data_IF_691818277706
#
_entry.id   IF_691818277706
#
_cell.length_a   1.000
_cell.length_b   1.000
_cell.length_c   1.000
_cell.angle_alpha   90.00
_cell.angle_beta   90.00
_cell.angle_gamma   90.00
#
_symmetry.space_group_name_H-M   'P 1'
#
loop_
_entity.id
_entity.type
_entity.pdbx_description
1 polymer ?
#
# COMPACT_ATOMS: atom_id res chain seq x y z
N UNK A 1 -17.75 17.77 -0.26
CA UNK A 1 -17.01 17.88 -1.74
C UNK A 1 -16.96 16.67 -1.59
N UNK A 2 -18.29 15.88 -3.00
CA UNK A 2 -18.43 14.44 -2.74
C UNK A 2 -17.24 13.94 -3.45
N UNK A 3 -16.50 12.83 -2.87
CA UNK A 3 -15.77 11.66 -3.48
C UNK A 3 -15.69 11.66 -5.40
N UNK A 4 -14.39 11.74 -5.35
CA UNK A 4 -14.37 11.66 -7.30
C UNK A 4 -14.80 10.05 -7.51
N UNK A 5 -15.94 10.25 -8.62
CA UNK A 5 -16.90 8.79 -9.23
C UNK A 5 -16.03 8.05 -9.53
N UNK A 6 -14.94 7.67 -9.63
CA UNK A 6 -13.82 6.21 -9.74
C UNK A 6 -12.64 5.75 -8.47
N UNK A 7 -13.52 6.00 -7.64
CA UNK A 7 -12.76 5.38 -6.54
C UNK A 7 -13.29 3.86 -6.47
N UNK A 8 -12.85 2.78 -7.16
CA UNK A 8 -13.04 1.13 -7.21
C UNK A 8 -12.40 0.64 -8.19
N UNK A 9 -12.40 0.94 -9.08
CA UNK A 9 -11.47 0.23 -10.73
C UNK A 9 -10.72 1.32 -11.03
N UNK A 10 -9.22 0.79 -11.90
CA UNK A 10 -8.30 1.16 -12.83
C UNK A 10 -8.39 0.58 -13.91
N UNK A 11 -8.80 1.23 -14.86
CA UNK A 11 -8.78 0.47 -16.67
C UNK A 11 -6.90 0.76 -17.37
N UNK A 12 -6.48 -0.52 -17.50
CA UNK A 12 -5.24 -0.52 -18.15
C UNK A 12 -5.03 -0.81 -20.06
N UNK A 13 -6.22 -1.70 -20.38
CA UNK A 13 -6.20 -1.61 -21.49
C UNK A 13 -8.09 -1.79 -22.32
N UNK A 14 -8.34 -1.45 -23.40
CA UNK A 14 -9.47 -1.25 -23.45
C UNK A 14 -10.33 -2.54 -24.70
N UNK A 15 -9.98 -3.31 -25.36
CA UNK A 15 -10.04 -4.31 -26.00
C UNK A 15 -11.07 -5.44 -25.08
N UNK A 16 -10.48 -5.87 -23.78
CA UNK A 16 -11.18 -6.72 -23.05
C UNK A 16 -12.55 -5.80 -21.93
N UNK A 17 -12.16 -4.61 -22.23
CA UNK A 17 -13.06 -4.05 -21.35
C UNK A 17 -14.69 -3.59 -22.60
N UNK A 18 -14.53 -3.41 -23.55
CA UNK A 18 -15.39 -2.98 -24.21
C UNK A 18 -16.77 -3.59 -24.21
N UNK A 19 -16.21 -5.30 -24.26
CA UNK A 19 -17.38 -5.81 -24.00
C UNK A 19 -17.96 -5.96 -22.43
N UNK A 20 -16.97 -6.06 -21.81
CA UNK A 20 -17.80 -6.32 -20.19
C UNK A 20 -18.48 -4.88 -19.99
N UNK A 21 -18.31 -3.79 -20.32
CA UNK A 21 -19.38 -2.80 -20.31
C UNK A 21 -20.52 -2.68 -21.22
N UNK A 22 -20.76 -3.67 -22.38
CA UNK A 22 -21.76 -3.39 -23.09
C UNK A 22 -21.31 -2.29 -23.88
N UNK A 23 -20.03 -2.25 -24.20
CA UNK A 23 -19.90 -1.10 -25.46
C UNK A 23 -19.63 -1.61 -26.74
N UNK A 24 -19.26 -2.60 -26.84
CA UNK A 24 -18.74 -3.56 -28.23
C UNK A 24 -19.77 -3.21 -29.16
N UNK A 25 -19.30 -2.36 -30.23
CA UNK A 25 -19.97 -1.91 -31.16
C UNK A 25 -20.70 -0.56 -31.25
N UNK A 26 -21.05 0.08 -30.05
CA UNK A 26 -20.89 1.47 -30.20
C UNK A 26 -20.34 2.62 -30.73
N UNK A 27 -19.32 2.38 -31.36
CA UNK A 27 -18.97 3.61 -31.84
C UNK A 27 -17.15 3.99 -31.28
N UNK A 28 -17.15 3.80 -29.58
CA UNK A 28 -16.42 4.09 -28.48
C UNK A 28 -15.20 4.13 -29.34
N UNK A 29 -14.89 2.49 -30.14
CA UNK A 29 -13.76 2.14 -31.12
C UNK A 29 -13.18 2.50 -31.85
N UNK A 30 -14.23 3.29 -32.24
CA UNK A 30 -13.76 4.84 -33.18
C UNK A 30 -13.14 6.03 -33.17
N UNK A 31 -13.49 6.42 -31.85
CA UNK A 31 -13.54 8.13 -31.18
C UNK A 31 -12.15 7.80 -29.77
N UNK A 32 -12.12 6.75 -29.09
CA UNK A 32 -11.19 6.33 -28.35
C UNK A 32 -10.00 7.29 -28.26
N UNK A 33 -8.88 7.02 -29.31
CA UNK A 33 -8.01 7.62 -29.37
C UNK A 33 -8.14 9.46 -29.83
N UNK A 34 -9.50 9.80 -29.57
CA UNK A 34 -9.39 11.16 -30.35
C UNK A 34 -9.34 11.65 -28.67
N UNK A 35 -8.51 12.55 -27.86
CA UNK A 35 -8.61 13.03 -26.61
C UNK A 35 -10.11 13.86 -26.59
N UNK A 36 -10.37 15.00 -27.42
CA UNK A 36 -11.58 15.50 -27.28
C UNK A 36 -13.02 14.53 -27.20
N UNK A 37 -12.33 13.75 -27.37
CA UNK A 37 -13.93 12.94 -26.74
C UNK A 37 -13.56 12.21 -25.11
N UNK A 38 -12.66 12.54 -24.37
CA UNK A 38 -12.06 11.45 -23.55
C UNK A 38 -13.46 12.63 -22.51
N UNK A 39 -13.82 13.37 -22.16
CA UNK A 39 -14.58 14.38 -21.27
C UNK A 39 -15.68 13.41 -21.03
N UNK A 40 -16.57 12.65 -22.42
CA UNK A 40 -17.87 12.09 -22.47
C UNK A 40 -17.47 11.07 -22.54
N UNK A 41 -16.39 10.37 -22.79
CA UNK A 41 -15.80 8.64 -22.41
C UNK A 41 -15.97 8.58 -20.87
N UNK A 42 -15.45 9.89 -20.34
CA UNK A 42 -15.46 9.77 -18.85
C UNK A 42 -16.93 9.79 -17.96
N UNK A 43 -17.48 10.42 -18.38
CA UNK A 43 -18.80 10.81 -18.44
C UNK A 43 -19.70 9.64 -18.26
N UNK A 44 -19.53 8.52 -19.77
CA UNK A 44 -20.37 7.06 -20.30
C UNK A 44 -19.50 6.38 -19.50
N UNK A 45 -18.32 5.93 -19.23
CA UNK A 45 -17.67 5.05 -17.87
C UNK A 45 -17.98 5.16 -16.71
N UNK A 46 -18.27 6.51 -16.52
CA UNK A 46 -18.79 7.03 -14.47
C UNK A 46 -20.41 6.24 -15.09
N UNK A 47 -20.88 6.80 -15.29
CA UNK A 47 -22.35 6.27 -15.13
C UNK A 47 -22.73 4.46 -15.66
N UNK A 48 -21.68 3.48 -16.36
CA UNK A 48 -21.87 2.74 -16.43
C UNK A 48 -21.06 1.77 -15.04
N UNK A 49 -20.01 2.48 -14.74
CA UNK A 49 -19.71 1.67 -13.10
C UNK A 49 -20.42 1.93 -12.43
N UNK A 50 -21.03 3.09 -12.39
CA UNK A 50 -22.30 3.68 -11.44
C UNK A 50 -23.43 2.68 -10.54
N UNK A 51 -23.38 1.40 -11.84
CA UNK A 51 -24.78 0.43 -12.10
C UNK A 51 -25.07 -0.55 -11.00
N UNK A 52 -23.37 -1.10 -10.85
CA UNK A 52 -22.93 -2.23 -9.88
C UNK A 52 -22.02 -1.65 -9.03
N UNK A 53 -21.80 -2.93 -8.14
CA UNK A 53 -20.83 -2.89 -7.02
C UNK A 53 -19.98 -2.89 -7.69
N UNK A 54 -18.18 -2.49 -6.83
CA UNK A 54 -17.23 -3.20 -7.37
C UNK A 54 -17.20 -4.59 -7.32
N UNK A 55 -17.80 -5.43 -6.42
CA UNK A 55 -17.58 -6.86 -6.31
C UNK A 55 -18.58 -7.58 -7.47
N UNK A 56 -19.14 -6.55 -8.10
CA UNK A 56 -20.10 -7.16 -9.35
C UNK A 56 -19.53 -6.77 -10.33
N UNK A 57 -18.76 -5.80 -10.76
CA UNK A 57 -17.68 -5.66 -11.84
C UNK A 57 -16.29 -6.85 -11.37
N UNK A 58 -15.93 -7.08 -10.51
CA UNK A 58 -15.09 -7.89 -10.37
C UNK A 58 -15.92 -9.54 -11.34
N UNK A 59 -16.42 -10.22 -10.96
CA UNK A 59 -17.13 -11.40 -11.52
C UNK A 59 -17.32 -10.99 -12.81
N UNK A 60 -17.85 -9.68 -13.75
CA UNK A 60 -18.04 -9.25 -14.97
C UNK A 60 -16.48 -9.45 -15.62
N UNK A 61 -15.57 -9.13 -15.12
CA UNK A 61 -14.48 -8.80 -15.52
C UNK A 61 -13.37 -10.17 -15.38
N UNK A 62 -13.53 -11.01 -13.93
CA UNK A 62 -12.44 -12.25 -13.82
C UNK A 62 -12.69 -13.13 -15.02
N UNK A 63 -11.43 -13.59 -14.82
CA UNK A 63 -10.96 -14.79 -16.39
C UNK A 63 -11.16 -13.97 -17.71
N UNK A 64 -11.33 -12.70 -18.18
CA UNK A 64 -11.86 -11.56 -19.33
C UNK A 64 -9.92 -11.58 -19.60
N UNK A 65 -10.04 -10.84 -20.39
CA UNK A 65 -8.74 -10.25 -20.99
C UNK A 65 -9.03 -8.66 -20.84
N UNK A 66 -9.95 -8.57 -19.91
CA UNK A 66 -10.13 -6.79 -19.67
C UNK A 66 -9.00 -6.62 -18.56
N UNK A 67 -7.76 -5.61 -18.82
CA UNK A 67 -6.84 -5.40 -17.65
C UNK A 67 -7.17 -4.49 -16.84
N UNK A 68 -8.10 -4.81 -15.92
CA UNK A 68 -9.52 -4.01 -15.12
C UNK A 68 -8.71 -4.84 -13.76
N UNK A 69 -8.42 -3.94 -12.67
CA UNK A 69 -8.27 -4.49 -11.65
C UNK A 69 -9.03 -3.59 -9.91
N UNK A 70 -9.20 -4.15 -8.91
CA UNK A 70 -10.26 -3.53 -8.17
C UNK A 70 -9.46 -2.17 -7.07
N UNK A 71 -9.93 -1.39 -7.02
CA UNK A 71 -9.36 -0.75 -5.85
C UNK A 71 -9.71 -1.24 -4.27
N UNK A 72 -9.03 -1.49 -4.02
CA UNK A 72 -9.45 -2.21 -2.04
C UNK A 72 -8.66 -1.35 -1.15
N UNK A 73 -9.74 -1.22 -0.31
CA UNK A 73 -9.33 -0.48 0.71
C UNK A 73 -8.45 -1.82 1.47
N UNK A 74 -7.66 -0.87 2.78
CA UNK A 74 -6.81 -1.57 3.42
C UNK A 74 -7.90 -2.80 4.27
N UNK A 75 -8.87 -2.51 5.03
CA UNK A 75 -9.06 -3.87 5.93
C UNK A 75 -9.72 -4.86 4.67
N UNK A 76 -10.30 -4.90 3.45
CA UNK A 76 -10.41 -5.48 2.39
C UNK A 76 -9.34 -6.51 2.03
N UNK A 77 -7.99 -6.07 2.11
CA UNK A 77 -6.87 -6.80 2.09
C UNK A 77 -6.05 -7.28 3.14
N UNK A 78 -6.70 -7.04 4.44
CA UNK A 78 -6.55 -7.52 5.79
C UNK A 78 -6.97 -8.55 5.96
N UNK A 79 -8.07 -8.99 5.52
CA UNK A 79 -9.39 -10.10 5.69
C UNK A 79 -9.46 -11.02 4.91
N UNK A 80 -8.78 -10.96 3.43
CA UNK A 80 -8.78 -12.01 2.64
C UNK A 80 -7.28 -12.01 2.07
N UNK A 81 -6.85 -13.59 2.31
CA UNK A 81 -5.38 -13.54 1.81
C UNK A 81 -5.09 -14.31 0.28
N UNK A 82 -5.81 -13.95 -0.44
CA UNK A 82 -6.37 -14.37 -1.74
C UNK A 82 -5.97 -13.31 -2.41
N UNK A 83 -6.41 -11.95 -1.81
CA UNK A 83 -6.10 -10.90 -2.14
C UNK A 83 -5.07 -10.09 -1.49
N UNK A 84 -4.25 -10.07 -1.03
CA UNK A 84 -3.40 -9.40 0.17
C UNK A 84 -2.45 -9.21 -0.84
N UNK A 85 -2.38 -7.75 -1.76
CA UNK A 85 -1.59 -7.30 -2.71
C UNK A 85 -0.34 -7.32 -1.74
N UNK A 86 0.82 -7.91 -2.24
CA UNK A 86 2.04 -7.95 -1.75
C UNK A 86 2.18 -6.46 -0.90
N UNK A 87 1.81 -6.21 0.06
CA UNK A 87 2.30 -5.31 1.39
C UNK A 87 4.01 -5.29 1.16
N UNK A 88 4.71 -5.93 0.81
CA UNK A 88 6.25 -5.85 0.75
C UNK A 88 6.73 -4.22 0.29
N UNK A 89 7.78 -2.97 0.54
CA UNK A 89 8.30 -2.44 -0.26
C UNK A 89 8.56 -2.71 -1.36
N UNK A 90 8.64 -1.73 -2.37
CA UNK A 90 8.11 -1.51 -3.64
C UNK A 90 9.91 -1.57 -4.27
N UNK A 91 10.78 -1.90 -3.37
CA UNK A 91 11.92 -2.27 -3.48
C UNK A 91 12.58 -3.22 -2.20
N UNK A 92 12.94 -4.32 -2.71
CA UNK A 92 14.13 -4.92 -2.23
C UNK A 92 15.03 -4.91 -0.98
N UNK A 93 14.94 -4.00 -0.22
CA UNK A 93 16.18 -3.58 0.56
C UNK A 93 16.74 -4.66 1.03
N UNK A 94 17.71 -5.23 0.60
CA UNK A 94 18.74 -6.20 0.81
C UNK A 94 19.51 -6.29 2.24
N UNK A 95 19.15 -5.76 3.14
CA UNK A 95 19.32 -5.37 4.30
C UNK A 95 18.13 -3.82 4.76
N UNK A 96 17.56 -4.16 5.67
CA UNK A 96 16.65 -3.51 6.59
C UNK A 96 16.45 -4.27 8.48
N UNK A 97 16.95 -3.21 9.36
CA UNK A 97 16.41 -3.74 10.62
C UNK A 97 15.19 -3.67 11.16
N UNK A 98 14.23 -4.08 10.03
CA UNK A 98 12.87 -4.19 10.53
C UNK A 98 12.60 -5.90 10.47
N UNK A 99 11.91 -6.38 11.16
CA UNK A 99 11.16 -7.80 11.46
C UNK A 99 10.24 -7.72 10.65
N UNK A 100 9.58 -8.84 10.35
CA UNK A 100 8.71 -9.57 9.47
C UNK A 100 7.21 -8.86 10.13
N UNK A 101 6.44 -7.98 9.23
CA UNK A 101 5.04 -8.11 9.88
C UNK A 101 4.00 -9.03 9.80
N UNK A 102 4.28 -10.26 9.18
CA UNK A 102 3.29 -11.48 9.09
C UNK A 102 4.01 -12.53 8.92
N UNK A 103 3.83 -13.92 9.08
CA UNK A 103 4.22 -15.14 9.21
C UNK A 103 3.68 -15.42 7.84
N UNK A 104 4.97 -15.99 6.57
CA UNK A 104 4.56 -16.10 5.09
C UNK A 104 5.28 -17.65 5.54
N UNK A 105 4.74 -18.40 4.78
CA UNK A 105 4.22 -20.03 4.79
C UNK A 105 4.85 -20.52 4.28
N UNK A 106 6.05 -20.08 3.33
CA UNK A 106 7.00 -20.83 2.58
C UNK A 106 8.49 -21.18 3.26
N UNK A 107 9.19 -22.26 2.26
CA UNK A 107 10.21 -22.54 2.88
C UNK A 107 11.40 -22.25 1.85
N UNK A 108 12.03 -20.59 1.75
CA UNK A 108 13.04 -20.58 0.87
C UNK A 108 13.39 -19.06 1.24
N UNK A 109 14.96 -18.67 0.89
CA UNK A 109 15.74 -17.62 0.28
C UNK A 109 14.85 -16.09 -0.24
N UNK A 110 14.78 -14.99 0.97
CA UNK A 110 14.09 -13.74 0.95
C UNK A 110 14.85 -12.85 0.38
N UNK A 111 16.25 -13.13 -0.20
CA UNK A 111 17.54 -12.47 -0.44
C UNK A 111 17.59 -10.90 -0.63
N UNK A 112 17.23 -10.34 1.23
CA UNK A 112 17.01 -10.67 2.21
C UNK A 112 16.44 -9.65 3.79
N UNK A 113 15.47 -9.62 3.09
CA UNK A 113 14.33 -9.16 4.21
C UNK A 113 12.68 -9.65 3.80
N UNK A 114 11.72 -9.71 4.53
CA UNK A 114 11.75 -9.84 6.09
C UNK A 114 11.93 -11.56 6.76
N UNK A 115 12.28 -11.16 8.25
CA UNK A 115 13.00 -12.63 8.77
C UNK A 115 11.30 -13.87 9.67
N UNK A 116 11.87 -14.42 10.82
CA UNK A 116 10.67 -14.59 11.41
C UNK A 116 10.15 -13.55 11.86
N UNK A 117 8.60 -13.71 11.08
CA UNK A 117 7.27 -13.04 11.48
C UNK A 117 6.63 -13.54 12.66
N UNK A 118 5.82 -12.50 13.40
CA UNK A 118 5.39 -13.02 14.75
C UNK A 118 3.68 -13.25 15.11
N UNK A 119 3.48 -14.00 15.97
CA UNK A 119 1.88 -14.24 16.00
C UNK A 119 1.11 -12.89 16.15
N UNK A 120 0.36 -12.54 15.51
CA UNK A 120 -0.05 -10.50 15.66
C UNK A 120 0.39 -9.66 15.06
N UNK A 121 0.88 -10.54 14.23
CA UNK A 121 1.83 -9.39 12.77
C UNK A 121 0.86 -8.67 11.69
N UNK A 122 0.21 -7.67 12.42
CA UNK A 122 -0.09 -6.09 11.27
C UNK A 122 0.70 -5.24 12.02
N UNK A 123 0.78 -4.18 11.38
CA UNK A 123 1.32 -3.05 12.42
C UNK A 123 0.35 -2.12 13.38
N UNK A 124 0.64 -2.58 14.36
CA UNK A 124 -0.10 -2.03 15.95
C UNK A 124 0.26 -0.90 16.14
N UNK A 125 -0.20 0.08 15.75
CA UNK A 125 0.01 1.62 15.54
C UNK A 125 -0.28 1.73 17.24
N UNK A 126 1.23 1.71 18.02
CA UNK A 126 1.49 2.68 18.91
C UNK A 126 1.78 4.07 18.43
N UNK A 127 0.77 4.96 19.32
CA UNK A 127 1.33 6.09 19.71
C UNK A 127 2.42 6.25 20.59
N UNK A 128 3.29 6.76 19.58
CA UNK A 128 5.12 7.20 20.26
C UNK A 128 4.49 8.74 20.52
N UNK A 129 5.09 8.84 21.79
CA UNK A 129 5.26 10.27 22.49
C UNK A 129 6.97 10.71 21.94
N UNK A 130 6.67 12.16 22.19
CA UNK A 130 8.15 12.71 21.66
C UNK A 130 9.09 11.86 22.86
N UNK A 131 10.25 11.43 21.96
CA UNK A 131 11.25 10.61 23.01
C UNK A 131 11.38 9.50 23.85
N UNK A 132 10.06 8.72 23.41
CA UNK A 132 9.70 7.19 23.66
C UNK A 132 10.96 6.41 23.30
N UNK A 133 11.25 5.81 23.77
CA UNK A 133 12.38 4.52 23.16
C UNK A 133 13.77 5.11 23.24
N UNK A 134 14.00 6.60 23.11
CA UNK A 134 15.56 7.01 22.62
C UNK A 134 16.07 6.55 23.58
N UNK A 135 16.34 6.43 24.90
CA UNK A 135 17.17 6.65 25.57
C UNK A 135 18.02 4.89 25.80
N UNK A 136 16.57 4.05 25.46
CA UNK A 136 16.96 2.47 25.33
C UNK A 136 17.99 2.21 24.00
N UNK A 137 17.42 2.89 23.10
CA UNK A 137 18.14 2.85 21.51
C UNK A 137 19.41 3.32 21.94
N UNK A 138 19.93 4.34 22.76
CA UNK A 138 21.12 4.89 22.36
C UNK A 138 21.74 4.02 23.18
N UNK A 139 21.80 3.35 24.64
CA UNK A 139 22.03 2.64 24.81
C UNK A 139 22.76 1.25 24.23
N UNK A 140 21.60 0.60 23.49
CA UNK A 140 21.77 -0.57 22.58
C UNK A 140 22.90 -0.16 21.33
N UNK A 141 22.85 1.28 20.56
CA UNK A 141 23.58 0.95 19.62
C UNK A 141 25.13 1.60 19.87
N UNK A 142 25.22 2.11 21.00
CA UNK A 142 26.38 3.65 21.79
C UNK A 142 26.66 3.34 22.78
N UNK A 143 26.15 2.14 23.74
CA UNK A 143 26.50 2.15 24.85
C UNK A 143 26.09 3.58 25.74
N UNK A 144 25.76 4.39 25.52
CA UNK A 144 25.44 5.49 25.71
C UNK A 144 24.41 5.91 26.67
N UNK A 145 25.17 6.37 28.04
CA UNK A 145 23.51 6.08 29.17
C UNK A 145 23.64 7.86 29.38
N UNK A 146 21.97 8.06 30.05
CA UNK A 146 22.42 9.58 30.61
C UNK A 146 22.54 9.54 32.29
N UNK A 147 23.35 10.87 31.88
CA UNK A 147 24.11 11.86 32.97
C UNK A 147 25.70 11.47 33.16
N UNK A 148 26.00 10.26 31.84
CA UNK A 148 27.64 9.97 31.59
C UNK A 148 27.51 10.49 30.19
N UNK A 149 27.03 10.43 28.91
CA UNK A 149 27.27 10.58 27.67
C UNK A 149 26.12 11.83 27.36
N UNK A 150 25.23 12.06 28.12
CA UNK A 150 24.32 13.11 27.28
C UNK A 150 23.22 13.08 28.62
N UNK A 151 22.53 14.39 28.29
CA UNK A 151 21.19 14.60 29.30
C UNK A 151 20.09 15.27 28.68
N UNK A 152 18.78 15.47 29.35
CA UNK A 152 17.54 15.92 28.33
C UNK A 152 17.50 17.39 28.66
N UNK A 153 17.28 18.39 28.18
CA UNK A 153 16.98 19.83 28.06
C UNK A 153 15.67 19.93 26.96
N UNK A 154 14.77 20.74 27.53
CA UNK A 154 14.02 20.92 26.54
C UNK A 154 13.25 19.69 26.15
N UNK A 155 12.81 18.63 26.36
CA UNK A 155 12.78 17.16 25.54
C UNK A 155 13.57 16.83 24.51
N UNK A 156 14.75 17.51 23.93
CA UNK A 156 15.93 16.92 23.16
C UNK A 156 17.34 17.01 24.23
N UNK A 157 17.50 15.62 23.47
CA UNK A 157 18.90 14.94 24.27
C UNK A 157 20.23 15.44 24.04
N UNK A 158 20.84 16.48 24.88
CA UNK A 158 21.98 17.10 24.76
C UNK A 158 23.29 16.23 25.08
N UNK A 159 24.52 16.06 23.95
CA UNK A 159 25.59 15.39 24.62
C UNK A 159 26.73 16.20 25.88
N UNK A 160 26.72 14.86 26.59
CA UNK A 160 27.53 15.95 27.28
C UNK A 160 29.42 16.08 27.00
N UNK A 161 30.09 17.38 27.19
CA UNK A 161 31.04 17.58 26.35
C UNK A 161 32.13 16.96 26.76
N UNK A 162 32.37 16.22 28.17
CA UNK A 162 33.60 15.15 28.67
C UNK A 162 33.27 14.05 28.40
N UNK A 163 32.29 13.41 27.09
CA UNK A 163 32.26 12.12 26.55
C UNK A 163 33.53 12.04 25.26
N UNK A 164 34.49 11.70 25.49
CA UNK A 164 35.58 11.48 24.49
C UNK A 164 34.82 10.63 23.65
N UNK A 165 34.65 10.33 22.49
CA UNK A 165 34.40 9.45 21.25
C UNK A 165 35.61 9.58 20.97
#
# INVERSE_FOLDING_TARGET
MSAPPLTGLRVLEFAGLAPGLGLSGKGIEKTREDRNTWPELRESFTAIFLRKTRSDWEKVFDRTDACCTPVLDYKELESDTSREGDQRPAVTLRETPSFALSPSSSPRDPSTGQGNGVEGGSYTGAVLYPGEGGEKLLSQWLGWKRGKDFDVKDGGMVRKDTSKL
#
